data_IF_970081831801
#
_entry.id   IF_970081831801
#
_cell.length_a   1.000
_cell.length_b   1.000
_cell.length_c   1.000
_cell.angle_alpha   90.00
_cell.angle_beta   90.00
_cell.angle_gamma   90.00
#
_symmetry.space_group_name_H-M   'P 1'
#
loop_
_entity.id
_entity.type
_entity.pdbx_description
1 polymer ?
#
# COMPACT_ATOMS: atom_id res chain seq x y z
N UNK A 1 -7.43 -9.45 -4.84
CA UNK A 1 -6.72 -8.53 -3.49
C UNK A 1 -7.69 -8.75 -2.14
N UNK A 2 -8.70 -8.49 -2.26
CA UNK A 2 -9.24 -9.06 -0.62
C UNK A 2 -9.35 -7.48 0.19
N UNK A 3 -8.34 -8.05 1.02
CA UNK A 3 -8.10 -7.40 2.79
C UNK A 3 -6.03 -6.78 2.40
N UNK A 4 -5.86 -7.14 1.22
CA UNK A 4 -4.05 -7.30 0.82
C UNK A 4 -4.46 -5.81 0.00
N UNK A 5 -3.18 -4.92 0.23
CA UNK A 5 -2.79 -3.80 -0.33
C UNK A 5 -2.71 -4.36 -1.91
N UNK A 6 -3.15 -3.27 -2.85
CA UNK A 6 -2.97 -3.84 -4.03
C UNK A 6 -2.43 -2.35 -5.21
N UNK A 7 -1.22 -2.61 -6.25
CA UNK A 7 -1.25 -1.78 -7.14
C UNK A 7 -2.13 -1.32 -8.08
N UNK A 8 -2.25 0.28 -7.93
CA UNK A 8 -2.82 0.64 -9.27
C UNK A 8 -2.91 0.04 -10.74
N UNK A 9 -1.72 -0.49 -10.72
CA UNK A 9 -0.60 -1.21 -12.11
C UNK A 9 -0.99 -2.57 -12.49
N UNK A 10 -1.69 -3.08 -11.24
CA UNK A 10 -2.63 -4.36 -11.27
C UNK A 10 -3.67 -4.44 -12.20
N UNK A 11 -4.32 -3.11 -11.97
CA UNK A 11 -5.84 -2.99 -12.90
C UNK A 11 -6.03 -2.31 -13.70
N UNK A 12 -4.93 -1.91 -14.00
CA UNK A 12 -4.87 -0.65 -15.59
C UNK A 12 -6.03 -1.30 -16.81
N UNK A 13 -5.03 -2.12 -17.18
CA UNK A 13 -5.84 -3.50 -18.03
C UNK A 13 -7.48 -3.84 -18.15
N UNK A 14 -7.72 -3.73 -16.79
CA UNK A 14 -9.15 -3.68 -16.92
C UNK A 14 -10.56 -3.16 -16.89
N UNK A 15 -9.83 -1.43 -17.50
CA UNK A 15 -10.80 -0.79 -18.13
C UNK A 15 -10.12 0.10 -18.28
N UNK A 16 -10.48 1.71 -18.98
CA UNK A 16 -9.73 2.53 -19.88
C UNK A 16 -9.52 3.49 -18.61
N UNK A 17 -8.50 4.27 -18.35
CA UNK A 17 -7.47 4.81 -17.72
C UNK A 17 -8.91 6.16 -17.10
N UNK A 18 -9.29 6.88 -17.32
CA UNK A 18 -10.12 7.61 -16.83
C UNK A 18 -11.29 6.98 -16.44
N UNK A 19 -12.05 6.20 -16.66
CA UNK A 19 -13.04 5.39 -16.03
C UNK A 19 -12.51 4.68 -14.72
N UNK A 20 -11.41 3.77 -14.69
CA UNK A 20 -10.55 3.39 -13.59
C UNK A 20 -10.25 4.47 -12.80
N UNK A 21 -10.20 5.23 -13.38
CA UNK A 21 -9.75 6.48 -11.98
C UNK A 21 -11.34 6.92 -10.97
N UNK A 22 -11.84 7.38 -11.80
CA UNK A 22 -13.56 7.42 -11.40
C UNK A 22 -13.85 6.68 -10.75
N UNK A 23 -13.86 5.34 -10.93
CA UNK A 23 -14.29 4.06 -10.28
C UNK A 23 -13.72 4.02 -8.75
N UNK A 24 -12.10 4.44 -8.89
CA UNK A 24 -11.57 3.95 -7.47
C UNK A 24 -11.72 5.06 -6.57
N UNK A 25 -11.71 6.26 -7.17
CA UNK A 25 -11.99 8.16 -6.39
C UNK A 25 -13.76 7.55 -5.69
N UNK A 26 -14.81 6.79 -6.64
CA UNK A 26 -16.01 6.27 -5.73
C UNK A 26 -15.88 5.75 -4.57
N UNK A 27 -14.89 4.26 -4.96
CA UNK A 27 -14.72 3.83 -3.96
C UNK A 27 -14.18 3.80 -3.04
N UNK A 28 -12.81 4.22 -2.39
CA UNK A 28 -12.58 5.32 -1.28
C UNK A 28 -13.33 6.31 -0.65
N UNK A 29 -14.41 6.90 -1.73
CA UNK A 29 -15.48 8.06 -0.78
C UNK A 29 -16.48 6.97 -0.25
N UNK A 30 -16.93 6.17 -0.70
CA UNK A 30 -17.80 4.94 -0.38
C UNK A 30 -16.93 3.96 1.02
N UNK A 31 -15.37 4.48 1.32
CA UNK A 31 -15.27 3.28 2.64
C UNK A 31 -14.81 1.99 2.30
N UNK A 32 -14.86 1.57 1.07
CA UNK A 32 -14.82 0.36 0.55
C UNK A 32 -13.40 0.21 0.22
N UNK A 33 -12.58 0.95 -0.01
CA UNK A 33 -11.34 0.71 0.08
C UNK A 33 -10.67 1.98 0.61
N UNK A 34 -8.92 2.17 0.95
CA UNK A 34 -8.45 3.44 1.16
C UNK A 34 -7.21 3.22 0.62
N UNK A 35 -7.02 4.57 0.00
CA UNK A 35 -5.71 5.04 -1.04
C UNK A 35 -4.63 4.62 0.10
N UNK A 36 -3.38 4.40 -0.07
CA UNK A 36 -2.11 5.25 0.62
C UNK A 36 -1.45 5.82 -0.24
N UNK A 37 -1.11 7.43 -0.47
CA UNK A 37 -1.02 7.83 -1.17
C UNK A 37 0.94 7.87 -1.01
N UNK A 38 1.74 8.61 -1.68
CA UNK A 38 3.20 8.26 -1.44
C UNK A 38 3.66 9.42 -0.70
N UNK A 39 4.53 8.78 0.61
CA UNK A 39 5.20 9.75 1.53
C UNK A 39 6.26 10.12 1.42
N UNK A 40 6.49 11.43 1.26
CA UNK A 40 7.27 12.58 1.09
C UNK A 40 8.24 12.84 2.28
N UNK A 41 9.37 12.80 2.21
CA UNK A 41 9.56 13.82 3.49
C UNK A 41 9.57 15.29 3.34
N UNK A 42 9.16 16.12 4.18
CA UNK A 42 9.04 17.04 4.42
C UNK A 42 9.90 18.28 3.99
N UNK A 43 10.69 18.20 4.02
CA UNK A 43 11.80 19.07 3.58
C UNK A 43 12.76 18.79 2.50
N UNK A 44 12.30 17.35 1.82
CA UNK A 44 12.90 16.72 1.09
C UNK A 44 14.37 16.44 1.07
N UNK A 45 14.67 15.98 2.66
CA UNK A 45 16.09 15.07 2.79
C UNK A 45 15.81 14.06 2.44
N UNK A 46 16.70 13.65 2.06
CA UNK A 46 17.28 11.73 1.50
C UNK A 46 16.48 11.21 2.85
N UNK A 47 16.00 9.71 2.94
CA UNK A 47 14.90 8.59 3.81
C UNK A 47 15.84 7.19 2.93
N UNK A 48 16.30 7.02 4.38
CA UNK A 48 16.93 5.50 4.07
C UNK A 48 15.86 4.27 4.66
N UNK A 49 15.79 3.25 5.05
CA UNK A 49 14.68 1.97 5.48
C UNK A 49 15.24 0.82 5.69
N UNK A 50 14.96 0.26 6.94
CA UNK A 50 15.91 -1.24 6.66
C UNK A 50 14.43 -1.92 7.71
N UNK A 51 13.81 -2.93 7.39
CA UNK A 51 12.72 -3.79 7.69
C UNK A 51 12.99 -5.44 7.90
N UNK A 52 12.84 -5.56 8.98
CA UNK A 52 12.63 -7.23 9.36
C UNK A 52 11.52 -7.44 9.68
N UNK A 53 10.77 -8.70 9.63
CA UNK A 53 9.60 -9.74 10.20
C UNK A 53 9.94 -10.41 10.99
N UNK A 54 9.56 -10.29 12.26
CA UNK A 54 9.84 -11.14 13.18
C UNK A 54 8.75 -11.72 14.12
N UNK A 55 8.92 -13.47 14.45
CA UNK A 55 8.02 -13.64 15.26
C UNK A 55 8.77 -13.45 16.70
N UNK A 56 7.75 -13.24 17.78
CA UNK A 56 7.64 -13.00 19.16
C UNK A 56 7.92 -14.44 19.83
N UNK A 57 8.71 -14.65 20.60
CA UNK A 57 8.84 -16.31 21.45
C UNK A 57 9.12 -15.93 22.64
N UNK A 58 8.85 -17.44 23.44
CA UNK A 58 9.03 -16.97 25.40
C UNK A 58 10.45 -15.84 25.34
N UNK A 59 11.60 -16.63 24.72
CA UNK A 59 12.95 -16.44 25.41
C UNK A 59 13.52 -15.82 24.42
N UNK A 60 12.99 -15.16 23.47
CA UNK A 60 13.65 -14.41 22.51
C UNK A 60 12.66 -13.65 21.37
N UNK A 61 13.50 -13.78 19.69
CA UNK A 61 12.50 -13.41 18.81
C UNK A 61 13.14 -14.06 17.65
N UNK A 62 12.27 -14.67 16.49
CA UNK A 62 13.46 -15.24 15.48
C UNK A 62 13.48 -14.20 13.87
N UNK A 63 14.06 -14.00 13.72
CA UNK A 63 14.05 -12.72 12.28
C UNK A 63 13.52 -13.84 11.16
N UNK A 64 12.41 -13.68 10.10
CA UNK A 64 12.16 -14.77 9.23
C UNK A 64 12.55 -13.98 7.60
N UNK A 65 12.93 -12.89 7.77
CA UNK A 65 13.26 -12.11 6.66
C UNK A 65 14.54 -11.53 6.81
#
# INVERSE_FOLDING_TARGET
>A
FSTLPFAYRWIQDLMPEPQLRIALKQLDKAGAIYSYPVLKEIRGGLVSQFEHTVIVEKDGATVIT
#
